data_IF_819030317566
#
_entry.id   IF_819030317566
#
_cell.length_a   1.000
_cell.length_b   1.000
_cell.length_c   1.000
_cell.angle_alpha   90.00
_cell.angle_beta   90.00
_cell.angle_gamma   90.00
#
_symmetry.space_group_name_H-M   'P 1'
#
loop_
_entity.id
_entity.type
_entity.pdbx_description
1 polymer ?
#
# COMPACT_ATOMS: atom_id res chain seq x y z
N UNK A 1 0.66 -12.71 1.85
CA UNK A 1 1.06 -11.30 2.42
C UNK A 1 1.92 -10.47 1.14
N UNK A 2 2.26 -9.33 0.79
CA UNK A 2 3.50 -8.38 -0.06
C UNK A 2 3.85 -7.71 1.06
N UNK A 3 5.09 -7.56 0.68
CA UNK A 3 6.05 -6.47 1.19
C UNK A 3 6.82 -5.59 0.65
N UNK A 4 7.12 -4.62 1.19
CA UNK A 4 7.94 -3.53 0.63
C UNK A 4 9.21 -2.80 1.27
N UNK A 5 10.15 -2.42 1.30
CA UNK A 5 11.11 -1.51 1.64
C UNK A 5 10.04 -0.27 2.47
N UNK A 6 10.62 -0.24 3.79
CA UNK A 6 10.69 0.98 4.42
C UNK A 6 11.21 2.35 4.06
N UNK A 7 10.64 3.12 3.63
CA UNK A 7 11.77 4.70 3.07
C UNK A 7 12.27 5.00 4.12
N UNK A 8 11.57 5.00 4.96
CA UNK A 8 12.39 5.32 6.34
C UNK A 8 12.26 4.67 7.48
N UNK A 9 13.62 3.73 7.71
CA UNK A 9 14.05 2.75 8.14
C UNK A 9 14.52 3.31 9.74
N UNK A 10 13.81 2.75 10.53
CA UNK A 10 14.36 3.42 12.38
C UNK A 10 15.77 3.15 12.79
N UNK A 11 16.50 1.79 11.84
CA UNK A 11 17.95 1.27 11.80
C UNK A 11 18.64 1.89 10.33
N UNK A 12 18.97 3.47 10.73
CA UNK A 12 19.72 3.87 9.67
C UNK A 12 21.29 2.80 9.12
N UNK A 13 22.12 3.17 10.42
CA UNK A 13 22.94 1.52 10.48
C UNK A 13 22.93 0.01 10.39
N UNK A 14 22.12 -0.49 9.82
CA UNK A 14 21.59 -1.33 9.91
C UNK A 14 22.60 -2.08 8.88
N UNK A 15 23.53 -3.52 9.36
CA UNK A 15 24.43 -4.34 8.56
C UNK A 15 23.63 -5.23 8.16
N UNK A 16 22.98 -5.96 7.17
CA UNK A 16 22.15 -6.96 6.74
C UNK A 16 23.42 -8.29 6.71
N UNK A 17 23.07 -9.53 7.32
CA UNK A 17 23.94 -10.46 6.29
C UNK A 17 23.43 -10.65 5.06
N UNK A 18 24.37 -11.29 4.33
CA UNK A 18 24.26 -11.78 2.63
C UNK A 18 22.51 -12.22 2.38
N UNK A 19 22.16 -13.37 3.47
CA UNK A 19 21.02 -13.62 3.75
C UNK A 19 19.52 -12.72 3.82
N UNK A 20 20.19 -11.56 5.00
CA UNK A 20 19.36 -11.07 5.20
C UNK A 20 18.59 -9.39 4.26
N UNK A 21 20.29 -9.89 3.50
CA UNK A 21 20.26 -8.69 1.79
C UNK A 21 19.44 -8.94 1.18
N UNK A 22 19.35 -10.64 1.00
CA UNK A 22 18.64 -10.99 -0.34
C UNK A 22 17.09 -10.97 -0.40
N UNK A 23 16.89 -11.51 1.22
CA UNK A 23 15.27 -11.03 1.35
C UNK A 23 14.39 -9.98 1.43
N UNK A 24 15.66 -9.02 2.16
CA UNK A 24 15.30 -7.74 2.17
C UNK A 24 15.27 -7.14 0.91
N UNK A 25 16.22 -7.46 -0.78
CA UNK A 25 16.03 -6.69 -1.85
C UNK A 25 14.76 -7.11 -2.82
N UNK A 26 14.57 -8.50 -2.18
CA UNK A 26 13.49 -9.17 -3.24
C UNK A 26 11.88 -8.43 -2.74
N UNK A 27 11.89 -7.60 -1.56
CA UNK A 27 10.59 -7.11 -0.75
C UNK A 27 10.34 -5.31 -1.28
N UNK A 28 10.28 -5.99 -3.03
CA UNK A 28 9.67 -4.61 -3.59
C UNK A 28 8.58 -4.01 -3.96
N UNK A 29 7.77 -4.55 -2.68
CA UNK A 29 5.92 -4.38 -2.57
C UNK A 29 5.45 -5.33 -4.10
N UNK A 30 5.88 -5.73 -4.55
CA UNK A 30 5.32 -6.51 -5.69
C UNK A 30 5.05 -7.94 -5.68
N UNK A 31 6.44 -8.71 -4.83
CA UNK A 31 6.18 -10.11 -4.64
C UNK A 31 5.01 -10.65 -3.29
N UNK A 32 4.64 -11.47 -3.08
CA UNK A 32 4.53 -12.06 -2.24
C UNK A 32 5.26 -12.90 -1.38
N UNK A 33 4.82 -13.45 -0.20
CA UNK A 33 5.84 -13.74 1.07
C UNK A 33 6.51 -15.11 0.51
N UNK A 34 5.05 -15.87 -0.10
CA UNK A 34 6.01 -17.08 -0.92
C UNK A 34 6.65 -16.75 -2.13
N UNK A 35 6.50 -15.84 -3.12
CA UNK A 35 7.19 -15.58 -3.69
C UNK A 35 8.85 -14.89 -3.59
N UNK A 36 8.77 -14.24 -2.47
CA UNK A 36 10.18 -13.75 -1.77
C UNK A 36 10.52 -15.40 -1.29
N UNK A 37 9.98 -15.96 -0.64
CA UNK A 37 10.68 -17.45 0.13
C UNK A 37 11.50 -18.39 -0.66
N UNK A 38 10.49 -18.60 -2.15
CA UNK A 38 11.06 -19.49 -3.13
C UNK A 38 12.19 -18.91 -4.14
N UNK A 39 12.10 -17.06 -4.21
CA UNK A 39 13.09 -16.78 -5.07
C UNK A 39 14.54 -16.55 -4.38
N UNK A 40 14.15 -16.74 -2.87
CA UNK A 40 15.44 -16.23 -1.69
C UNK A 40 16.02 -18.21 -2.05
N UNK A 41 15.67 -18.65 -2.27
CA UNK A 41 16.14 -20.06 -2.12
C UNK A 41 16.24 -20.16 -0.49
N UNK A 42 15.98 -19.80 0.53
CA UNK A 42 16.25 -19.79 1.97
C UNK A 42 15.03 -20.91 2.85
N UNK A 43 14.33 -21.58 1.88
CA UNK A 43 13.03 -21.99 2.62
C UNK A 43 12.95 -21.35 3.84
N UNK A 44 12.42 -21.91 4.98
CA UNK A 44 12.27 -21.58 6.32
C UNK A 44 12.55 -20.39 6.94
N UNK A 45 14.21 -20.49 6.57
CA UNK A 45 15.17 -19.32 7.02
C UNK A 45 14.58 -17.72 6.16
N UNK A 46 13.92 -17.95 5.20
CA UNK A 46 13.40 -16.52 5.02
C UNK A 46 12.13 -16.11 5.24
N UNK A 47 11.20 -16.88 5.94
CA UNK A 47 10.16 -16.53 6.73
C UNK A 47 10.66 -15.92 7.71
N UNK A 48 11.75 -16.62 8.61
CA UNK A 48 12.16 -15.89 9.87
C UNK A 48 12.70 -14.60 10.05
N UNK A 49 13.54 -14.47 8.36
CA UNK A 49 13.92 -13.27 7.89
C UNK A 49 12.65 -12.04 8.02
N UNK A 50 11.89 -12.48 6.78
CA UNK A 50 10.66 -11.57 6.88
C UNK A 50 10.28 -11.09 8.07
N UNK A 51 9.69 -12.46 9.40
CA UNK A 51 8.99 -11.87 10.32
C UNK A 51 10.25 -11.07 11.27
N UNK A 52 11.69 -10.52 11.46
CA UNK A 52 12.45 -9.91 12.04
C UNK A 52 12.69 -8.60 11.02
N UNK A 53 12.89 -8.44 9.96
CA UNK A 53 12.69 -7.14 8.99
C UNK A 53 11.13 -6.69 9.89
N UNK A 54 10.49 -7.18 9.42
CA UNK A 54 8.93 -6.51 9.84
C UNK A 54 8.69 -6.24 10.81
N UNK A 55 9.59 -7.30 12.05
CA UNK A 55 9.26 -6.49 13.77
C UNK A 55 10.12 -5.07 13.91
N UNK A 56 11.47 -4.76 12.83
CA UNK A 56 12.90 -4.47 13.07
C UNK A 56 11.80 -2.82 12.21
N UNK A 57 11.01 -2.80 11.55
CA UNK A 57 10.51 -2.01 10.67
C UNK A 57 11.31 -1.85 9.67
N UNK A 58 11.95 -2.57 9.33
CA UNK A 58 12.85 -2.06 7.93
C UNK A 58 12.24 -2.56 6.26
N UNK A 59 11.05 -3.59 6.53
CA UNK A 59 10.09 -3.98 5.22
C UNK A 59 8.49 -3.24 6.25
N UNK A 60 7.59 -2.91 5.60
CA UNK A 60 6.10 -2.76 5.76
C UNK A 60 5.15 -3.46 4.92
N UNK A 61 4.36 -4.24 5.45
CA UNK A 61 2.85 -5.09 4.68
C UNK A 61 2.84 -4.01 3.54
N UNK A 62 2.14 -4.58 2.31
CA UNK A 62 1.58 -3.72 1.64
C UNK A 62 0.34 -4.23 1.55
N UNK A 63 -1.02 -3.22 1.66
CA UNK A 63 -2.00 -3.31 2.17
C UNK A 63 -2.94 -4.06 0.71
N UNK A 64 -3.61 -4.83 0.73
CA UNK A 64 -4.24 -5.32 -0.13
C UNK A 64 -5.06 -4.32 -0.94
N UNK A 65 -5.55 -4.30 -2.04
CA UNK A 65 -6.21 -3.81 -2.82
C UNK A 65 -7.42 -3.55 -2.25
N UNK A 66 -8.17 -4.78 -1.85
CA UNK A 66 -9.69 -5.01 -1.21
C UNK A 66 -9.43 -4.03 0.41
N UNK A 67 -8.55 -3.82 1.05
CA UNK A 67 -7.91 -3.82 1.94
C UNK A 67 -8.10 -1.87 2.42
N UNK A 68 -7.22 -1.24 0.89
CA UNK A 68 -7.24 0.16 0.68
C UNK A 68 -8.28 0.76 0.17
N UNK A 69 -9.59 -0.12 -0.90
CA UNK A 69 -10.30 0.39 -1.49
C UNK A 69 -11.49 0.51 -0.48
N UNK A 70 -11.35 -0.67 0.87
CA UNK A 70 -12.48 0.01 1.84
C UNK A 70 -11.91 1.36 2.76
N UNK A 71 -10.45 1.45 2.96
CA UNK A 71 -9.85 2.63 3.57
C UNK A 71 -10.84 3.76 2.90
N UNK A 72 -10.12 3.71 1.60
CA UNK A 72 -10.92 4.85 0.45
C UNK A 72 -12.91 5.19 0.07
N UNK A 73 -13.13 3.79 0.44
CA UNK A 73 -14.56 4.07 0.59
C UNK A 73 -15.04 4.96 2.05
N UNK A 74 -14.51 4.14 3.31
CA UNK A 74 -14.88 4.85 4.27
C UNK A 74 -14.63 6.34 4.37
N UNK A 75 -13.17 7.00 3.72
CA UNK A 75 -12.95 8.04 3.46
C UNK A 75 -13.78 9.17 2.90
N UNK A 76 -14.24 8.77 1.59
CA UNK A 76 -15.09 8.84 0.57
C UNK A 76 -16.43 9.39 1.15
N UNK A 77 -17.45 8.09 1.99
CA UNK A 77 -18.36 8.51 2.49
C UNK A 77 -18.20 9.33 4.26
N UNK A 78 -17.12 9.46 4.57
CA UNK A 78 -17.09 10.77 5.65
C UNK A 78 -16.89 12.41 5.24
N UNK A 79 -16.36 12.07 3.82
CA UNK A 79 -16.24 13.70 3.33
C UNK A 79 -17.36 14.58 2.56
N UNK A 80 -18.48 13.31 1.71
CA UNK A 80 -19.12 13.28 1.02
C UNK A 80 -20.35 12.77 1.17
N UNK A 81 -20.89 12.46 2.00
CA UNK A 81 -21.86 11.22 2.63
C UNK A 81 -22.80 10.91 1.53
N UNK A 82 -24.30 11.13 0.68
CA UNK A 82 -24.98 10.22 0.12
C UNK A 82 -24.57 10.31 -1.26
N UNK A 83 -23.22 11.63 -1.54
CA UNK A 83 -22.50 12.16 -2.68
C UNK A 83 -21.60 11.13 -3.63
N UNK A 84 -20.67 10.38 -2.48
CA UNK A 84 -19.99 9.25 -2.22
C UNK A 84 -20.01 8.24 -2.78
N UNK A 85 -21.32 7.77 -3.52
CA UNK A 85 -22.16 6.13 -3.75
C UNK A 85 -21.44 6.24 -5.34
N UNK A 86 -21.71 6.91 -6.23
CA UNK A 86 -20.90 6.79 -7.33
C UNK A 86 -19.82 6.56 -7.70
N UNK A 87 -18.94 7.67 -6.34
CA UNK A 87 -17.28 6.88 -6.77
C UNK A 87 -16.96 5.67 -5.99
N UNK A 88 -17.74 5.40 -5.13
CA UNK A 88 -17.10 4.10 -4.22
C UNK A 88 -17.85 2.69 -5.20
N UNK A 89 -18.58 2.72 -6.22
CA UNK A 89 -18.85 1.80 -7.28
C UNK A 89 -17.26 1.63 -8.20
N UNK A 90 -16.82 3.02 -8.46
CA UNK A 90 -16.08 2.65 -9.17
C UNK A 90 -14.41 2.14 -8.36
N UNK A 91 -14.20 2.55 -7.51
CA UNK A 91 -13.32 2.18 -6.53
C UNK A 91 -13.63 0.76 -6.62
N UNK A 92 -14.55 0.34 -6.03
CA UNK A 92 -15.10 -1.52 -5.69
C UNK A 92 -15.00 -2.04 -7.04
N UNK A 93 -14.81 -1.59 -8.55
CA UNK A 93 -14.74 -2.15 -9.68
C UNK A 93 -12.95 -2.20 -9.98
N UNK A 94 -11.94 -2.00 -9.31
CA UNK A 94 -10.75 -2.02 -9.38
C UNK A 94 -10.27 -3.24 -9.19
N UNK A 95 -9.91 -4.15 -9.61
CA UNK A 95 -8.98 -5.74 -9.28
C UNK A 95 -7.56 -5.38 -9.12
N UNK A 96 -6.85 -4.44 -8.77
CA UNK A 96 -5.47 -4.21 -8.33
C UNK A 96 -4.93 -3.15 -7.68
N UNK A 97 -4.05 -3.30 -7.07
CA UNK A 97 -3.54 -1.87 -6.61
C UNK A 97 -3.46 -0.56 -6.93
N UNK A 98 -2.83 -0.59 -8.45
CA UNK A 98 -2.23 0.39 -9.57
C UNK A 98 -3.74 0.96 -10.48
N UNK A 99 -5.14 0.26 -10.45
CA UNK A 99 -6.02 0.61 -10.70
C UNK A 99 -6.95 1.08 -9.83
N UNK A 100 -6.86 0.50 -8.73
CA UNK A 100 -7.12 1.68 -7.23
C UNK A 100 -6.50 2.78 -7.97
N UNK A 101 -5.13 2.99 -7.13
CA UNK A 101 -4.82 4.40 -6.78
C UNK A 101 -5.27 5.24 -8.18
N UNK A 102 -4.97 4.95 -9.33
CA UNK A 102 -5.52 5.55 -10.64
C UNK A 102 -6.50 6.10 -10.37
N UNK A 103 -7.47 5.32 -10.06
CA UNK A 103 -9.29 5.89 -9.62
C UNK A 103 -9.33 6.65 -8.95
N UNK A 104 -8.75 5.88 -7.81
CA UNK A 104 -8.92 6.96 -6.63
C UNK A 104 -8.69 8.48 -6.49
N UNK A 105 -7.12 8.69 -7.26
CA UNK A 105 -6.63 9.99 -7.66
C UNK A 105 -7.97 10.85 -8.32
N UNK A 106 -8.47 10.10 -10.02
CA UNK A 106 -9.03 10.74 -10.73
C UNK A 106 -10.77 10.83 -9.66
N UNK A 107 -11.12 10.27 -8.77
CA UNK A 107 -12.08 10.40 -8.01
C UNK A 107 -11.94 11.82 -7.37
N UNK A 108 -11.01 11.83 -6.10
CA UNK A 108 -10.72 13.19 -5.66
C UNK A 108 -10.15 14.46 -6.53
N UNK A 109 -9.71 14.47 -7.84
CA UNK A 109 -10.01 15.33 -8.67
C UNK A 109 -10.99 15.52 -9.45
N UNK A 110 -11.71 14.59 -9.67
CA UNK A 110 -13.45 15.14 -10.17
C UNK A 110 -14.30 15.74 -8.70
N UNK A 111 -14.18 15.30 -7.30
CA UNK A 111 -14.74 15.92 -6.39
C UNK A 111 -14.20 17.48 -6.05
N UNK A 112 -12.61 17.70 -6.44
CA UNK A 112 -12.07 18.62 -6.46
C UNK A 112 -12.76 19.58 -7.50
N UNK A 113 -12.92 19.17 -8.52
CA UNK A 113 -13.15 20.24 -9.87
C UNK A 113 -14.96 20.30 -10.13
N UNK A 114 -15.92 19.22 -8.88
CA UNK A 114 -17.14 19.12 -9.66
C UNK A 114 -18.31 19.56 -8.07
N UNK A 115 -17.73 19.04 -6.60
CA UNK A 115 -18.35 18.59 -5.38
C UNK A 115 -17.53 20.01 -4.18
N UNK A 116 -16.97 19.59 -4.09
CA UNK A 116 -15.72 20.75 -3.20
C UNK A 116 -14.44 20.98 -3.65
N UNK A 117 -13.82 21.73 -3.33
CA UNK A 117 -11.95 21.94 -3.88
C UNK A 117 -11.56 21.48 -2.47
N UNK A 118 -11.86 21.62 -1.31
CA UNK A 118 -11.06 21.24 0.04
C UNK A 118 -11.29 19.83 0.07
N UNK A 119 -12.41 19.38 0.24
CA UNK A 119 -12.37 17.98 -0.15
C UNK A 119 -11.71 17.05 -0.90
N UNK A 120 -12.03 18.05 -2.26
CA UNK A 120 -11.13 16.77 -3.47
C UNK A 120 -9.62 16.65 -2.95
N UNK A 121 -9.00 18.62 -2.46
CA UNK A 121 -7.01 18.45 -1.90
C UNK A 121 -7.38 17.53 -1.09
N UNK A 122 -8.30 17.31 0.24
CA UNK A 122 -7.63 16.72 1.58
C UNK A 122 -7.76 14.98 0.98
N UNK A 123 -8.66 14.68 -0.06
CA UNK A 123 -8.83 12.95 -0.83
C UNK A 123 -7.53 12.96 -1.65
N UNK A 124 -7.01 14.12 -1.98
CA UNK A 124 -6.17 13.29 -2.85
C UNK A 124 -4.50 13.33 -2.04
N UNK A 125 -4.22 14.34 -0.85
CA UNK A 125 -3.52 14.18 -0.01
C UNK A 125 -3.59 12.54 1.14
N UNK A 126 -4.45 12.23 1.23
CA UNK A 126 -5.16 11.12 1.83
C UNK A 126 -4.54 9.66 0.41
N UNK A 127 -4.98 9.82 -0.51
CA UNK A 127 -4.69 8.68 -1.53
C UNK A 127 -3.24 8.99 -1.60
N UNK A 128 -2.18 9.84 -1.79
CA UNK A 128 -1.01 9.84 -2.03
C UNK A 128 -0.27 9.23 -0.86
N UNK A 129 -0.97 9.40 0.43
CA UNK A 129 -0.14 8.89 1.48
C UNK A 129 -0.60 7.33 2.09
N UNK A 130 -1.57 6.97 1.37
CA UNK A 130 -2.10 5.39 1.05
C UNK A 130 -1.19 4.77 0.21
N UNK A 131 -0.85 5.19 -0.90
CA UNK A 131 -0.36 4.59 -1.61
C UNK A 131 1.29 5.02 -1.79
N UNK A 132 1.65 5.62 -1.41
CA UNK A 132 3.19 5.82 -1.06
C UNK A 132 4.16 4.62 -0.33
#
# INVERSE_FOLDING_TARGET
MVFRRNPSPPESEWKPTPEEWRVYALCDGRRTEEEVVRESGLGEEAYRILAGLLKRGLILPVESPEALCAKLTELLKARLGPKAEPFVKRLEGCSSRESLEEEALRVALKVKLTLDRRAGEELEKAVKALFR
#
